data_IF_904727465373
#
_entry.id   IF_904727465373
#
_cell.length_a   1.000
_cell.length_b   1.000
_cell.length_c   1.000
_cell.angle_alpha   90.00
_cell.angle_beta   90.00
_cell.angle_gamma   90.00
#
_symmetry.space_group_name_H-M   'P 1'
#
loop_
_entity.id
_entity.type
_entity.pdbx_description
1 polymer ?
#
# COMPACT_ATOMS: atom_id res chain seq x y z
N UNK A 1 -14.21 10.36 4.95
CA UNK A 1 -12.99 10.01 3.39
C UNK A 1 -12.05 9.98 4.02
N UNK A 2 -11.48 9.46 2.78
CA UNK A 2 -9.86 9.05 2.44
C UNK A 2 -9.49 10.50 1.93
N UNK A 3 -7.85 11.10 2.10
CA UNK A 3 -7.37 11.65 1.57
C UNK A 3 -6.09 11.53 0.66
N UNK A 4 -5.51 12.03 0.09
CA UNK A 4 -4.03 11.83 -0.16
C UNK A 4 -3.63 12.70 -0.99
N UNK A 5 -2.51 12.98 -1.20
CA UNK A 5 -1.07 14.23 -1.56
C UNK A 5 -0.92 14.36 -2.58
N UNK A 6 -0.78 15.64 -3.16
CA UNK A 6 -0.33 15.35 -4.58
C UNK A 6 0.66 17.07 -4.97
N UNK A 7 1.77 16.85 -4.95
CA UNK A 7 2.87 17.80 -5.51
C UNK A 7 2.82 17.84 -6.96
N UNK A 8 2.87 19.20 -7.39
CA UNK A 8 3.33 18.90 -8.90
C UNK A 8 4.63 19.15 -9.47
N UNK A 9 5.39 18.69 -10.15
CA UNK A 9 6.26 18.20 -10.41
C UNK A 9 6.28 18.22 -12.49
N UNK A 10 7.56 17.88 -12.70
CA UNK A 10 7.94 17.93 -14.37
C UNK A 10 6.65 16.41 -14.96
N UNK A 11 6.18 16.64 -15.75
CA UNK A 11 5.00 16.02 -16.29
C UNK A 11 5.48 14.60 -16.26
N UNK A 12 6.85 14.68 -17.20
CA UNK A 12 7.44 13.51 -17.29
C UNK A 12 7.97 12.37 -16.85
N UNK A 13 8.02 13.00 -15.22
CA UNK A 13 8.38 12.52 -13.88
C UNK A 13 7.34 11.75 -12.74
N UNK A 14 7.11 10.88 -12.31
CA UNK A 14 6.50 10.51 -11.48
C UNK A 14 7.02 9.77 -10.06
N UNK A 15 6.49 10.34 -9.03
CA UNK A 15 7.03 9.28 -7.55
C UNK A 15 5.44 8.83 -7.23
N UNK A 16 5.39 7.66 -7.11
CA UNK A 16 3.91 7.32 -6.59
C UNK A 16 4.58 6.57 -4.58
N UNK A 17 4.20 7.31 -3.84
CA UNK A 17 4.65 6.83 -2.53
C UNK A 17 3.45 6.32 -1.66
N UNK A 18 3.87 5.16 -1.00
CA UNK A 18 2.46 4.38 -0.14
C UNK A 18 3.52 4.39 1.01
N UNK A 19 2.58 5.06 2.08
CA UNK A 19 2.92 5.49 3.64
C UNK A 19 2.87 3.82 4.23
N UNK A 20 4.10 3.89 5.15
CA UNK A 20 3.68 2.90 6.26
C UNK A 20 3.19 3.25 7.41
N UNK A 21 3.01 1.99 8.69
CA UNK A 21 2.45 2.57 9.73
C UNK A 21 1.76 1.38 10.28
N UNK A 22 2.30 -0.18 10.37
CA UNK A 22 1.86 -1.26 11.33
C UNK A 22 0.82 -1.84 10.56
N UNK A 23 0.33 -2.61 11.05
CA UNK A 23 -0.71 -3.70 10.20
C UNK A 23 -1.48 -4.25 11.68
N UNK A 24 -2.77 -4.63 10.58
CA UNK A 24 -3.55 -5.12 11.95
C UNK A 24 -3.98 -6.84 11.42
N UNK A 25 -4.62 -7.52 12.38
CA UNK A 25 -4.76 -8.79 11.83
C UNK A 25 -5.62 -9.54 12.61
N UNK A 26 -5.70 -9.20 13.91
CA UNK A 26 -6.36 -9.75 15.39
C UNK A 26 -6.62 -8.78 16.28
N UNK A 27 -7.64 -8.84 16.81
CA UNK A 27 -8.58 -7.84 17.92
C UNK A 27 -7.67 -7.12 18.82
N UNK A 28 -6.72 -7.36 19.48
CA UNK A 28 -5.80 -6.97 19.95
C UNK A 28 -4.76 -5.59 19.21
N UNK A 29 -4.40 -5.98 18.01
CA UNK A 29 -3.99 -4.99 17.12
C UNK A 29 -4.88 -4.17 16.20
N UNK A 30 -5.83 -4.56 16.18
CA UNK A 30 -6.90 -3.95 15.21
C UNK A 30 -7.67 -2.44 15.91
N UNK A 31 -8.05 -2.81 17.43
CA UNK A 31 -8.94 -2.32 18.32
C UNK A 31 -8.72 -1.42 18.67
N UNK A 32 -9.32 -0.01 18.44
CA UNK A 32 -8.68 1.26 18.74
C UNK A 32 -8.56 1.31 20.59
N UNK A 33 -9.38 0.91 20.89
CA UNK A 33 -9.66 0.52 22.41
C UNK A 33 -8.51 0.34 23.08
N UNK A 34 -7.54 -1.12 22.52
CA UNK A 34 -6.61 -1.80 22.74
C UNK A 34 -5.38 -1.06 22.09
N UNK A 35 -4.72 -2.08 21.72
CA UNK A 35 -3.14 -1.48 21.54
C UNK A 35 -2.93 -1.76 19.82
N UNK A 36 -3.42 -0.46 19.21
CA UNK A 36 -3.41 -0.55 17.52
C UNK A 36 -2.47 -0.68 17.08
N UNK A 37 -2.11 -1.46 16.02
CA UNK A 37 -0.60 -1.34 16.15
C UNK A 37 -0.94 -0.57 14.40
N UNK A 38 -1.77 -0.08 14.04
CA UNK A 38 -1.29 0.63 12.98
C UNK A 38 -1.66 2.39 12.78
N UNK A 39 -2.16 3.09 12.37
CA UNK A 39 -2.84 4.67 12.51
C UNK A 39 -4.02 4.70 11.80
N UNK A 40 -5.28 4.63 12.96
CA UNK A 40 -6.44 4.32 12.46
C UNK A 40 -7.19 5.85 11.70
N UNK A 41 -6.78 6.50 11.17
CA UNK A 41 -7.32 7.70 10.39
C UNK A 41 -6.12 8.75 9.94
N UNK A 42 -6.44 9.03 8.94
CA UNK A 42 -5.55 9.89 8.17
C UNK A 42 -6.17 11.39 8.06
N UNK A 43 -6.85 11.92 9.05
CA UNK A 43 -7.29 13.24 9.34
C UNK A 43 -5.82 14.53 9.33
N UNK A 44 -5.25 13.77 10.30
CA UNK A 44 -4.09 15.08 11.00
C UNK A 44 -3.05 13.96 10.08
N UNK A 45 -2.81 13.32 9.17
CA UNK A 45 -1.72 13.09 8.42
C UNK A 45 -1.54 14.41 7.70
N UNK A 46 -0.13 14.87 7.49
CA UNK A 46 0.71 15.85 6.94
C UNK A 46 1.62 15.24 5.84
N UNK A 47 1.75 15.99 4.51
CA UNK A 47 2.70 15.61 3.52
C UNK A 47 4.00 15.83 4.52
N UNK A 48 4.84 14.55 4.16
CA UNK A 48 6.22 14.86 4.79
C UNK A 48 7.45 15.53 4.08
N UNK A 49 8.02 16.52 4.53
CA UNK A 49 9.13 16.97 4.13
C UNK A 49 10.63 16.90 4.19
N UNK A 50 10.95 15.71 5.11
CA UNK A 50 12.24 14.96 4.97
C UNK A 50 12.56 13.88 4.32
N UNK A 51 13.65 13.43 3.97
CA UNK A 51 14.18 12.28 3.25
C UNK A 51 13.97 13.00 1.96
N UNK A 52 12.95 11.85 1.08
CA UNK A 52 13.17 11.78 -0.35
C UNK A 52 12.36 13.09 -0.64
N UNK A 53 11.25 13.49 0.50
CA UNK A 53 10.04 14.82 0.45
C UNK A 53 11.34 16.09 0.60
N UNK A 54 12.19 15.85 1.13
CA UNK A 54 13.23 17.00 0.83
C UNK A 54 13.52 17.55 -0.12
N UNK A 55 12.45 18.16 -0.83
CA UNK A 55 12.51 18.86 -2.44
C UNK A 55 13.27 19.99 -2.57
N UNK A 56 13.91 20.54 -1.41
CA UNK A 56 14.69 21.66 -1.02
C UNK A 56 16.41 21.40 -1.57
N UNK A 57 16.43 20.08 -1.11
CA UNK A 57 17.81 19.74 -1.50
C UNK A 57 18.02 19.29 -2.69
N UNK A 58 19.26 19.95 -2.92
CA UNK A 58 19.95 20.01 -4.13
C UNK A 58 19.64 18.21 -5.36
N UNK A 59 20.58 17.61 -4.07
CA UNK A 59 21.33 16.57 -4.46
C UNK A 59 19.43 15.23 -4.96
N UNK A 60 18.71 15.84 -3.80
CA UNK A 60 17.25 14.91 -4.10
C UNK A 60 17.02 14.40 -5.48
N UNK A 61 16.96 13.25 -5.87
CA UNK A 61 16.82 12.76 -7.32
C UNK A 61 14.95 12.84 -7.70
N UNK A 62 14.17 13.21 -6.96
CA UNK A 62 12.85 12.89 -7.13
C UNK A 62 12.42 14.87 -6.69
N UNK A 63 13.29 15.42 -6.59
CA UNK A 63 12.98 17.29 -6.70
C UNK A 63 12.21 17.97 -7.48
N UNK A 64 12.28 17.03 -8.90
CA UNK A 64 11.67 17.66 -10.04
C UNK A 64 10.41 16.56 -10.32
N UNK A 65 9.84 15.43 -9.25
CA UNK A 65 9.01 14.86 -10.08
C UNK A 65 8.09 15.06 -9.53
N UNK A 66 6.93 14.94 -10.71
CA UNK A 66 5.40 15.02 -9.72
C UNK A 66 5.04 13.83 -9.03
N UNK A 67 4.56 13.80 -7.40
CA UNK A 67 4.52 13.08 -6.71
C UNK A 67 3.00 13.03 -6.10
N UNK A 68 2.54 11.61 -6.01
CA UNK A 68 1.58 11.36 -5.46
C UNK A 68 1.80 10.45 -4.18
N UNK A 69 1.03 11.12 -2.89
CA UNK A 69 1.11 10.24 -1.44
C UNK A 69 0.14 9.85 -1.30
N UNK A 70 0.16 8.63 -0.98
CA UNK A 70 -0.77 7.19 -0.56
C UNK A 70 -0.82 7.03 1.15
N UNK A 71 -1.81 8.07 2.31
CA UNK A 71 -1.42 7.78 3.45
C UNK A 71 -2.36 6.76 3.13
N UNK A 72 -1.89 6.00 5.09
CA UNK A 72 -2.49 4.59 5.18
C UNK A 72 -3.37 4.88 6.67
N UNK A 73 -4.14 3.74 7.03
CA UNK A 73 -5.08 4.00 8.24
C UNK A 73 -5.98 2.76 8.02
N UNK A 74 -5.81 1.60 7.04
CA UNK A 74 -6.69 0.63 6.69
C UNK A 74 -5.94 -0.76 8.06
N UNK A 75 -5.34 -0.68 8.27
CA UNK A 75 -4.51 -2.00 8.99
C UNK A 75 -4.05 -3.14 7.80
N UNK A 76 -4.04 -2.81 6.63
CA UNK A 76 -3.82 -3.96 5.16
C UNK A 76 -2.90 -3.49 4.54
N UNK A 77 -2.10 -2.97 5.01
CA UNK A 77 -0.75 -2.75 4.16
C UNK A 77 -1.30 -2.44 2.58
N UNK A 78 -2.39 -1.40 2.55
CA UNK A 78 -2.92 -0.97 1.21
C UNK A 78 -3.38 -1.81 0.48
N UNK A 79 -3.93 -3.30 0.71
CA UNK A 79 -4.31 -4.74 -0.35
C UNK A 79 -5.51 -5.22 0.35
N UNK A 80 -6.04 -4.73 1.27
CA UNK A 80 -7.58 -5.13 1.74
C UNK A 80 -8.64 -4.65 1.19
N UNK A 81 -9.16 -5.62 1.02
CA UNK A 81 -10.86 -5.99 0.52
C UNK A 81 -11.85 -6.83 0.83
N UNK A 82 -11.71 -6.41 2.26
CA UNK A 82 -12.88 -6.57 2.60
C UNK A 82 -13.39 -6.02 4.15
N UNK A 83 -14.57 -6.11 4.55
CA UNK A 83 -14.99 -6.13 5.82
C UNK A 83 -14.84 -7.38 6.62
N UNK A 84 -13.71 -7.16 7.82
CA UNK A 84 -13.43 -8.42 8.93
C UNK A 84 -13.67 -8.25 10.08
N UNK A 85 -14.58 -8.88 10.72
CA UNK A 85 -15.24 -9.37 11.81
C UNK A 85 -14.17 -10.33 12.84
N UNK A 86 -13.43 -9.79 13.95
CA UNK A 86 -12.81 -9.53 14.96
C UNK A 86 -13.77 -9.73 16.00
N UNK A 87 -13.65 -11.33 16.49
CA UNK A 87 -14.54 -11.82 17.81
C UNK A 87 -14.06 -11.09 18.96
N UNK A 88 -14.95 -11.12 20.14
CA UNK A 88 -14.16 -10.77 21.59
C UNK A 88 -13.60 -11.54 22.27
N UNK A 89 -12.31 -11.00 22.78
CA UNK A 89 -10.88 -11.44 22.96
C UNK A 89 -11.61 -12.01 24.77
N UNK A 90 -12.29 -10.70 25.37
CA UNK A 90 -12.94 -10.58 27.08
C UNK A 90 -14.33 -10.56 27.26
N UNK A 91 -14.65 -11.17 28.48
CA UNK A 91 -15.84 -11.20 28.56
C UNK A 91 -16.65 -9.67 28.23
N UNK A 92 -18.05 -9.34 27.75
CA UNK A 92 -18.21 -8.12 27.85
C UNK A 92 -18.21 -7.18 26.45
N UNK A 93 -17.00 -7.96 25.83
CA UNK A 93 -16.67 -7.35 24.28
C UNK A 93 -18.03 -7.78 23.02
N UNK A 94 -18.07 -6.78 22.37
CA UNK A 94 -19.21 -6.82 21.29
C UNK A 94 -17.91 -7.28 19.91
N UNK A 95 -18.08 -7.88 18.64
CA UNK A 95 -17.68 -7.72 17.51
C UNK A 95 -17.35 -6.73 17.30
N UNK A 96 -15.77 -6.77 16.75
CA UNK A 96 -15.30 -5.86 16.23
C UNK A 96 -14.87 -5.38 14.97
N UNK A 97 -16.10 -4.89 13.74
CA UNK A 97 -15.84 -4.49 12.69
C UNK A 97 -14.43 -4.21 12.10
N UNK A 98 -13.69 -4.49 11.56
CA UNK A 98 -12.71 -3.22 10.50
C UNK A 98 -12.62 -3.37 9.31
N UNK A 99 -12.83 -2.43 8.74
CA UNK A 99 -13.11 -1.91 7.26
C UNK A 99 -11.42 -1.99 6.51
N UNK A 100 -10.94 -3.42 5.94
CA UNK A 100 -9.65 -3.54 5.21
C UNK A 100 -10.11 -2.99 4.18
N UNK A 101 -9.98 -1.54 3.87
CA UNK A 101 -10.56 -1.19 2.60
C UNK A 101 -9.33 -0.28 1.50
N UNK A 102 -7.64 -0.86 1.75
CA UNK A 102 -6.78 -0.42 1.34
C UNK A 102 -7.18 -0.83 -0.26
N UNK A 103 -7.42 -1.65 -0.76
CA UNK A 103 -7.47 -1.39 -2.55
C UNK A 103 -8.04 -0.66 -2.66
N UNK A 104 -9.17 -0.26 -2.33
CA UNK A 104 -10.49 1.21 -2.66
C UNK A 104 -9.76 2.09 -2.36
N UNK A 105 -9.06 2.51 -1.36
CA UNK A 105 -8.16 3.73 -1.07
C UNK A 105 -6.77 3.50 -2.52
N UNK A 106 -6.31 3.02 -2.83
CA UNK A 106 -5.74 2.93 -3.76
C UNK A 106 -5.96 2.63 -4.90
N UNK A 107 -7.13 2.33 -5.14
CA UNK A 107 -7.65 1.96 -6.61
C UNK A 107 -7.98 3.76 -6.72
N UNK A 108 -8.73 4.78 -5.68
CA UNK A 108 -8.85 6.25 -5.85
C UNK A 108 -7.58 6.66 -6.30
N UNK A 109 -6.53 6.42 -5.43
CA UNK A 109 -5.61 7.34 -6.16
C UNK A 109 -4.80 6.82 -7.45
N UNK A 110 -5.56 5.87 -8.13
CA UNK A 110 -4.71 5.42 -9.09
C UNK A 110 -5.39 6.11 -10.30
N UNK A 111 -6.85 5.91 -9.92
CA UNK A 111 -7.78 6.28 -11.11
C UNK A 111 -7.15 7.84 -11.49
N UNK A 112 -7.15 8.93 -9.96
CA UNK A 112 -6.72 10.26 -10.25
C UNK A 112 -5.47 10.12 -10.90
N UNK A 113 -4.41 9.78 -10.71
CA UNK A 113 -2.83 9.74 -11.37
C UNK A 113 -3.14 9.39 -12.52
N UNK A 114 -4.14 8.23 -13.09
CA UNK A 114 -4.49 8.26 -14.85
C UNK A 114 -4.98 9.03 -15.06
N UNK A 115 -5.97 9.82 -14.34
CA UNK A 115 -6.54 10.56 -14.85
C UNK A 115 -5.60 11.95 -15.38
N UNK A 116 -5.00 12.32 -14.48
CA UNK A 116 -4.27 13.20 -14.36
C UNK A 116 -2.63 13.37 -15.10
N UNK A 117 -2.05 12.36 -14.81
CA UNK A 117 -0.69 12.47 -15.46
C UNK A 117 -0.62 11.58 -16.63
N UNK A 118 -0.26 11.70 -17.97
CA UNK A 118 -1.16 11.61 -18.95
C UNK A 118 -0.15 10.51 -19.52
N UNK A 119 1.08 10.96 -19.32
CA UNK A 119 2.30 10.51 -20.25
C UNK A 119 3.64 10.64 -19.35
N UNK A 120 3.66 9.92 -18.60
CA UNK A 120 4.97 10.02 -17.84
C UNK A 120 6.14 9.05 -18.97
N UNK A 121 7.48 9.80 -18.76
CA UNK A 121 8.68 8.67 -18.94
C UNK A 121 9.38 8.34 -17.59
N UNK A 122 9.50 8.53 -16.63
CA UNK A 122 10.24 7.49 -15.63
C UNK A 122 9.05 7.54 -14.42
N UNK A 123 8.95 6.58 -13.73
CA UNK A 123 7.98 6.30 -12.66
C UNK A 123 8.84 5.60 -11.55
N UNK A 124 8.57 6.17 -10.42
CA UNK A 124 8.97 5.33 -9.57
C UNK A 124 7.99 5.25 -8.09
N UNK A 125 7.89 4.15 -7.78
CA UNK A 125 6.75 3.32 -7.23
C UNK A 125 7.58 2.81 -5.68
N UNK A 126 7.11 3.25 -4.83
CA UNK A 126 7.86 3.27 -3.62
C UNK A 126 7.03 3.09 -2.33
N UNK A 127 7.35 2.81 -0.93
CA UNK A 127 6.51 2.79 -0.10
C UNK A 127 7.43 2.07 1.17
N UNK A 128 7.02 2.77 2.34
CA UNK A 128 8.33 2.34 3.49
C UNK A 128 7.41 1.17 4.45
N UNK A 129 7.63 0.59 4.99
CA UNK A 129 7.46 -0.30 5.94
C UNK A 129 6.08 -1.20 5.67
N UNK A 130 5.06 -1.27 6.19
CA UNK A 130 3.49 -1.39 5.75
C UNK A 130 3.42 -1.00 3.86
N UNK A 131 3.80 0.07 3.73
CA UNK A 131 3.44 0.77 1.91
C UNK A 131 4.54 -0.11 1.36
N UNK A 132 5.63 -0.76 1.59
CA UNK A 132 6.44 -1.36 1.18
C UNK A 132 6.11 -2.69 0.63
N UNK A 133 5.53 -3.57 1.19
CA UNK A 133 4.86 -4.76 1.16
C UNK A 133 3.95 -4.54 -0.59
N UNK A 134 3.18 -3.85 -0.59
CA UNK A 134 1.95 -4.01 -1.71
C UNK A 134 2.98 -3.27 -3.09
N UNK A 135 3.92 -2.23 -2.60
CA UNK A 135 4.73 -1.47 -3.93
C UNK A 135 4.78 -2.43 -5.14
N UNK A 136 5.10 -3.82 -5.17
CA UNK A 136 5.88 -4.15 -6.40
C UNK A 136 4.33 -4.35 -7.15
N UNK A 137 3.37 -4.83 -6.30
CA UNK A 137 2.36 -5.24 -6.89
C UNK A 137 0.96 -3.82 -7.67
N UNK A 138 1.52 -2.68 -6.64
CA UNK A 138 1.22 -1.04 -7.30
C UNK A 138 2.17 -0.94 -8.66
N UNK A 139 3.17 -1.35 -8.36
CA UNK A 139 4.52 -1.10 -9.59
C UNK A 139 4.16 -1.65 -10.99
N UNK A 140 3.42 -3.19 -11.14
CA UNK A 140 3.23 -3.72 -12.25
C UNK A 140 1.53 -3.14 -12.37
N UNK A 141 1.09 -3.14 -11.44
CA UNK A 141 -0.71 -2.24 -12.50
C UNK A 141 -0.22 -0.83 -13.12
N UNK A 142 0.71 -0.51 -12.48
CA UNK A 142 1.33 1.30 -13.10
C UNK A 142 1.91 0.84 -14.38
N UNK A 143 3.07 0.23 -14.55
CA UNK A 143 4.07 -0.84 -15.64
C UNK A 143 2.73 -1.12 -16.74
N UNK A 144 1.93 -1.45 -16.15
CA UNK A 144 1.00 -2.11 -17.36
C UNK A 144 -0.10 -0.99 -17.63
N UNK A 145 -0.33 0.02 -17.37
CA UNK A 145 -0.99 1.00 -17.62
C UNK A 145 -0.23 2.21 -18.61
N UNK A 146 1.20 2.09 -18.03
CA UNK A 146 1.73 2.71 -19.10
C UNK A 146 2.68 2.85 -19.83
N UNK A 147 2.86 1.27 -20.53
CA UNK A 147 3.77 0.99 -21.35
C UNK A 147 5.12 1.54 -21.82
N UNK A 148 5.05 2.76 -22.04
CA UNK A 148 5.85 3.79 -22.67
C UNK A 148 7.00 4.17 -21.94
N UNK A 149 6.57 3.68 -20.56
CA UNK A 149 7.10 4.41 -19.45
C UNK A 149 8.17 3.70 -18.44
N UNK A 150 9.38 4.05 -18.19
CA UNK A 150 10.49 3.72 -17.73
C UNK A 150 10.01 3.09 -16.20
N UNK A 151 9.21 2.36 -15.04
CA UNK A 151 8.88 1.99 -14.12
C UNK A 151 10.30 1.03 -13.49
N UNK A 152 10.44 1.96 -12.33
CA UNK A 152 11.59 1.48 -11.28
C UNK A 152 10.53 1.59 -10.28
N UNK A 153 10.99 0.52 -9.19
CA UNK A 153 10.24 0.03 -7.95
C UNK A 153 11.10 0.11 -6.47
N UNK A 154 11.00 0.10 -5.36
CA UNK A 154 11.59 -0.24 -4.24
C UNK A 154 11.00 -0.01 -2.89
N UNK A 155 10.65 -1.48 -2.64
CA UNK A 155 10.73 -1.34 -1.13
C UNK A 155 11.54 -1.10 -0.02
N UNK A 156 10.83 -0.38 0.62
CA UNK A 156 11.98 0.73 2.06
C UNK A 156 11.02 0.14 3.11
N UNK A 157 12.62 -1.09 4.08
CA UNK A 157 12.41 -1.80 5.64
C UNK A 157 10.91 -2.08 5.61
N UNK A 158 11.17 -3.60 4.78
CA UNK A 158 9.84 -4.27 4.44
C UNK A 158 10.54 -5.87 3.67
N UNK A 159 12.02 -6.32 4.26
CA UNK A 159 12.63 -7.44 4.25
C UNK A 159 12.40 -8.04 4.89
N UNK A 160 12.46 -9.89 4.81
CA UNK A 160 12.38 -10.53 5.22
C UNK A 160 11.06 -11.26 5.75
N UNK A 161 10.02 -11.16 4.68
CA UNK A 161 8.76 -11.79 4.99
C UNK A 161 8.21 -13.00 4.27
N UNK A 162 9.42 -13.84 4.50
CA UNK A 162 9.50 -15.24 4.07
C UNK A 162 8.87 -15.69 4.74
N UNK A 163 8.32 -16.21 5.79
CA UNK A 163 7.69 -16.77 6.98
C UNK A 163 6.40 -15.99 7.96
N UNK A 164 5.52 -15.77 6.98
CA UNK A 164 4.49 -15.38 8.29
C UNK A 164 4.24 -16.88 8.50
N UNK A 165 3.88 -16.51 10.27
CA UNK A 165 3.52 -17.73 11.00
C UNK A 165 1.69 -18.46 10.11
N UNK A 166 1.53 -19.17 9.82
CA UNK A 166 0.73 -20.05 8.72
C UNK A 166 -0.89 -20.35 9.71
N UNK A 167 -0.36 -19.79 11.28
CA UNK A 167 -1.44 -19.86 12.16
C UNK A 167 -2.83 -18.39 12.21
N UNK A 168 -1.54 -17.33 11.68
CA UNK A 168 -1.87 -15.77 11.27
C UNK A 168 -1.73 -15.16 10.21
N UNK A 169 -2.72 -15.62 8.98
CA UNK A 169 -2.77 -15.23 7.75
C UNK A 169 -3.53 -13.68 7.20
N UNK A 170 -2.49 -13.13 7.93
CA UNK A 170 -2.81 -11.70 7.50
C UNK A 170 -4.01 -11.26 6.17
N UNK A 171 -3.04 -11.63 5.34
CA UNK A 171 -3.81 -11.47 3.90
C UNK A 171 -5.13 -12.17 3.39
N UNK A 172 -5.57 -13.01 4.56
CA UNK A 172 -6.70 -13.82 4.22
C UNK A 172 -8.02 -13.24 5.04
N UNK A 173 -7.29 -12.38 6.20
CA UNK A 173 -8.29 -11.78 7.22
C UNK A 173 -8.43 -10.15 6.84
N UNK A 174 -7.68 -9.82 5.67
CA UNK A 174 -7.41 -8.70 4.97
C UNK A 174 -8.39 -8.64 3.57
N UNK A 175 -9.12 -10.03 2.76
CA UNK A 175 -9.43 -10.07 2.04
C UNK A 175 -8.43 -9.75 0.34
N UNK A 176 -6.90 -10.20 0.65
CA UNK A 176 -6.67 -9.68 -0.97
C UNK A 176 -6.87 -10.53 -1.54
N UNK A 177 -7.07 -11.50 -1.56
CA UNK A 177 -7.70 -12.92 -2.62
C UNK A 177 -9.41 -12.31 -3.32
N UNK A 178 -9.57 -11.81 -3.17
CA UNK A 178 -10.72 -11.06 -3.37
C UNK A 178 -10.73 -10.33 -4.76
N UNK A 179 -9.57 -10.02 -5.16
CA UNK A 179 -9.12 -9.30 -6.38
C UNK A 179 -7.93 -9.88 -7.04
N UNK A 180 -6.90 -9.89 -6.34
CA UNK A 180 -5.11 -9.94 -6.97
C UNK A 180 -5.17 -11.24 -7.53
N UNK A 181 -6.13 -12.23 -7.51
CA UNK A 181 -5.75 -13.29 -8.14
C UNK A 181 -6.46 -12.91 -10.04
N UNK A 182 -7.00 -12.02 -9.59
CA UNK A 182 -7.88 -11.22 -11.52
C UNK A 182 -6.61 -10.43 -12.09
N UNK A 183 -5.91 -9.89 -11.13
CA UNK A 183 -4.93 -9.12 -12.24
C UNK A 183 -3.73 -10.11 -12.44
N UNK A 184 -3.37 -9.35 -14.14
CA UNK A 184 -2.55 -9.83 -14.78
C UNK A 184 -1.09 -10.23 -14.03
N UNK A 185 -0.38 -11.40 -14.12
CA UNK A 185 0.64 -11.54 -14.18
C UNK A 185 0.76 -12.28 -11.83
N UNK A 186 -0.31 -12.11 -11.40
CA UNK A 186 -0.93 -12.21 -9.84
C UNK A 186 -1.94 -13.68 -9.98
N UNK A 187 -2.16 -14.17 -10.92
CA UNK A 187 -3.30 -15.26 -11.03
C UNK A 187 -2.96 -16.38 -10.53
N UNK A 188 -1.82 -16.81 -10.27
CA UNK A 188 -1.23 -17.74 -9.93
C UNK A 188 -1.10 -17.81 -8.37
N UNK A 189 -1.15 -17.04 -7.46
CA UNK A 189 -1.14 -16.68 -6.31
C UNK A 189 -2.55 -17.09 -5.63
N UNK A 190 -2.23 -17.70 -4.46
CA UNK A 190 -3.02 -18.71 -3.80
C UNK A 190 -2.95 -17.93 -2.41
N UNK A 191 -3.94 -18.22 -1.35
CA UNK A 191 -3.19 -17.62 0.34
C UNK A 191 -2.97 -18.98 0.83
N UNK A 192 -2.35 -20.06 0.36
CA UNK A 192 -2.21 -21.45 1.02
C UNK A 192 -0.18 -21.02 0.97
N UNK A 193 -0.10 -20.74 -0.59
CA UNK A 193 1.43 -20.86 -0.42
C UNK A 193 2.00 -19.23 -0.18
N UNK A 194 1.14 -18.15 -0.56
CA UNK A 194 1.55 -16.48 -0.54
C UNK A 194 2.45 -16.14 0.80
N UNK A 195 3.51 -15.68 0.99
CA UNK A 195 3.89 -14.98 1.49
C UNK A 195 4.43 -13.48 0.59
N UNK A 196 4.58 -12.38 1.13
CA UNK A 196 4.95 -11.34 0.97
C UNK A 196 6.25 -10.78 -0.42
N UNK A 197 6.95 -11.96 -0.45
CA UNK A 197 7.92 -11.97 -1.43
C UNK A 197 7.42 -12.40 -2.28
N UNK A 198 6.23 -13.50 -2.60
CA UNK A 198 5.57 -13.84 -3.48
C UNK A 198 4.91 -12.48 -4.78
N UNK A 199 4.98 -11.89 -3.60
CA UNK A 199 4.37 -10.13 -4.88
C UNK A 199 5.59 -9.16 -5.64
N UNK A 200 7.03 -9.78 -4.61
CA UNK A 200 7.85 -9.00 -5.40
C UNK A 200 8.34 -9.87 -6.35
N UNK A 201 8.33 -11.35 -6.46
CA UNK A 201 8.51 -12.38 -7.25
C UNK A 201 7.74 -12.40 -8.94
N UNK A 202 6.23 -12.14 -8.36
CA UNK A 202 5.31 -11.89 -9.63
C UNK A 202 5.44 -10.68 -10.21
N UNK A 203 5.89 -9.58 -9.45
CA UNK A 203 6.05 -8.53 -10.43
C UNK A 203 7.43 -8.18 -10.85
N UNK A 204 8.21 -9.25 -10.98
CA UNK A 204 9.53 -8.91 -11.75
C UNK A 204 9.27 -10.25 -12.90
N UNK A 205 8.30 -10.90 -13.13
CA UNK A 205 8.03 -11.63 -14.42
C UNK A 205 7.09 -10.57 -15.79
#
# INVERSE_FOLDING_TARGET
>A
PYKFFVRQGASDKLLIYLQGGGACWFRQTCDPEMTPSYTLNVANTSYPYFGIFNFAKADNPFKDHTVVYAPYCTGDVHIGASDTIYPPVEEGQKDLVIRHQGRANMQAVLEWTYANVKSPKNIFVTGSSAGAIPSPFYASLIADHYPDARVGQLGDGAGGYRRMNQATRPHEQWGMFNFIKDEKGFEHLNSHDMNYESLYIAAAQ
#
